data_IF_678524060657
#
_entry.id   IF_678524060657
#
_cell.length_a   1.000
_cell.length_b   1.000
_cell.length_c   1.000
_cell.angle_alpha   90.00
_cell.angle_beta   90.00
_cell.angle_gamma   90.00
#
_symmetry.space_group_name_H-M   'P 1'
#
loop_
_entity.id
_entity.type
_entity.pdbx_description
1 polymer ?
#
# COMPACT_ATOMS: atom_id res chain seq x y z
N UNK A 1 24.88 26.64 20.85
CA UNK A 1 25.92 27.20 20.32
C UNK A 1 25.71 26.67 19.04
N UNK A 2 25.12 26.72 17.74
CA UNK A 2 25.22 26.31 16.84
C UNK A 2 26.55 26.80 15.65
N UNK A 3 27.40 25.85 15.20
CA UNK A 3 28.48 26.85 14.15
C UNK A 3 28.36 25.44 12.87
N UNK A 4 28.24 26.35 12.05
CA UNK A 4 28.73 26.45 10.71
C UNK A 4 29.55 25.92 10.04
N UNK A 5 29.67 25.18 9.40
CA UNK A 5 31.12 24.65 8.65
C UNK A 5 32.11 25.67 8.29
N UNK A 6 31.81 26.51 8.40
CA UNK A 6 32.81 28.02 8.02
C UNK A 6 33.11 28.91 9.30
N UNK A 7 33.16 27.63 10.12
CA UNK A 7 33.85 28.49 11.91
C UNK A 7 32.92 29.73 12.42
N UNK A 8 32.18 30.31 11.58
CA UNK A 8 30.99 31.43 12.30
C UNK A 8 30.44 31.02 13.13
N UNK A 9 30.43 31.58 14.43
CA UNK A 9 29.35 31.15 15.22
C UNK A 9 28.10 32.19 15.12
N UNK A 10 26.91 31.52 15.10
CA UNK A 10 25.62 32.57 14.96
C UNK A 10 25.16 31.95 16.11
N UNK A 11 24.45 33.56 17.08
CA UNK A 11 23.51 33.31 18.19
C UNK A 11 22.53 32.84 17.58
N UNK A 12 22.45 31.20 17.91
CA UNK A 12 20.63 31.04 17.25
C UNK A 12 19.32 31.74 18.01
N UNK A 13 18.64 33.05 17.52
CA UNK A 13 17.23 33.20 18.35
C UNK A 13 16.81 32.43 18.88
N UNK A 14 16.34 32.64 20.10
CA UNK A 14 16.03 31.79 21.21
C UNK A 14 14.53 31.73 20.93
N UNK A 15 13.55 30.53 20.77
CA UNK A 15 12.12 30.82 20.11
C UNK A 15 11.64 29.86 21.70
N UNK A 16 9.99 31.00 22.13
CA UNK A 16 10.01 30.60 23.02
C UNK A 16 9.08 29.51 22.44
N UNK A 17 8.90 28.34 22.35
CA UNK A 17 7.63 27.58 22.12
C UNK A 17 6.92 27.48 23.57
N UNK A 18 5.21 27.41 23.74
CA UNK A 18 4.30 27.16 24.29
C UNK A 18 3.97 25.75 24.92
N UNK A 19 4.31 25.20 25.72
CA UNK A 19 4.34 23.72 25.87
C UNK A 19 3.07 23.30 25.32
N UNK A 20 2.24 23.91 25.30
CA UNK A 20 0.80 23.90 25.09
C UNK A 20 0.50 23.40 23.70
N UNK A 21 1.27 23.93 22.59
CA UNK A 21 1.79 24.05 21.28
C UNK A 21 2.43 23.18 20.64
N UNK A 22 2.90 21.88 21.72
CA UNK A 22 3.26 21.16 20.91
C UNK A 22 2.32 19.81 21.13
N UNK A 23 1.95 19.22 20.11
CA UNK A 23 1.07 17.96 19.55
C UNK A 23 2.34 16.82 19.60
N UNK A 24 1.65 15.90 20.42
CA UNK A 24 2.88 14.45 20.56
C UNK A 24 2.15 13.40 19.83
N UNK A 25 2.43 13.12 19.23
CA UNK A 25 2.28 12.00 18.11
C UNK A 25 2.91 10.52 18.40
N UNK A 26 2.06 9.96 18.83
CA UNK A 26 2.77 8.15 19.35
C UNK A 26 1.42 6.99 18.37
N UNK A 27 2.92 6.25 17.47
CA UNK A 27 1.91 5.22 17.13
C UNK A 27 2.22 4.46 18.37
N UNK A 28 0.76 3.28 18.60
CA UNK A 28 0.66 2.67 19.39
C UNK A 28 0.08 1.53 18.36
N UNK A 29 0.88 0.05 18.28
CA UNK A 29 0.73 -1.13 17.82
C UNK A 29 -0.20 -1.89 18.50
N UNK A 30 -1.10 -2.59 18.16
CA UNK A 30 -1.78 -3.79 18.66
C UNK A 30 -1.53 -4.51 19.72
N UNK A 31 -2.07 -4.10 21.00
CA UNK A 31 -1.65 -4.70 22.50
C UNK A 31 -1.03 -3.85 23.88
N UNK A 32 0.02 -2.45 23.01
CA UNK A 32 0.54 -2.04 23.67
C UNK A 32 -0.03 -0.58 24.23
N UNK A 33 -1.01 -0.72 25.14
CA UNK A 33 -1.60 0.21 26.22
C UNK A 33 -0.58 0.45 26.89
N UNK A 34 0.85 0.41 26.97
CA UNK A 34 1.46 0.82 28.27
C UNK A 34 2.16 2.02 28.27
N UNK A 35 1.45 3.40 28.29
CA UNK A 35 1.53 4.47 28.53
C UNK A 35 0.23 5.57 28.83
N UNK A 36 0.81 6.64 29.45
CA UNK A 36 -0.21 7.59 29.74
C UNK A 36 -1.36 7.92 29.13
N UNK A 37 -1.09 7.58 27.37
CA UNK A 37 -2.39 7.42 26.81
C UNK A 37 -3.32 6.15 25.83
N UNK A 38 -2.47 5.09 26.20
CA UNK A 38 -2.85 3.96 25.95
C UNK A 38 -4.50 3.07 26.80
N UNK A 39 -4.57 3.91 27.68
CA UNK A 39 -5.79 3.14 28.28
C UNK A 39 -6.92 3.53 27.83
N UNK A 40 -7.83 2.98 27.74
CA UNK A 40 -9.32 3.41 27.53
C UNK A 40 -9.82 4.12 28.69
N UNK A 41 -9.98 5.72 28.06
CA UNK A 41 -10.77 6.62 29.12
C UNK A 41 -10.89 8.18 28.78
N UNK A 42 -10.77 9.03 29.38
CA UNK A 42 -10.93 10.61 28.87
C UNK A 42 -9.43 10.95 28.45
N UNK A 43 -9.00 10.84 27.24
CA UNK A 43 -7.50 11.48 26.88
C UNK A 43 -7.89 12.63 26.95
N UNK A 44 -7.05 13.31 27.17
CA UNK A 44 -6.47 14.84 27.39
C UNK A 44 -5.84 15.08 26.10
N UNK A 45 -5.56 14.38 24.59
CA UNK A 45 -5.41 14.50 23.23
C UNK A 45 -6.12 14.02 22.27
N UNK A 46 -6.74 14.98 21.35
CA UNK A 46 -7.31 13.85 20.57
C UNK A 46 -6.75 12.94 19.80
N UNK A 47 -7.15 11.57 19.97
CA UNK A 47 -6.65 10.59 19.46
C UNK A 47 -7.58 9.90 18.17
N UNK A 48 -7.17 9.33 17.22
CA UNK A 48 -7.70 9.05 16.27
C UNK A 48 -6.90 7.74 16.18
N UNK A 49 -7.89 6.34 16.11
CA UNK A 49 -7.15 5.13 15.85
C UNK A 49 -7.25 5.19 14.08
N UNK A 50 -6.11 4.33 14.00
CA UNK A 50 -6.14 4.24 12.91
C UNK A 50 -5.85 2.57 12.68
N UNK A 51 -6.63 2.24 11.42
CA UNK A 51 -6.93 0.93 10.36
C UNK A 51 -5.45 0.54 9.52
N UNK A 52 -4.84 -0.31 9.43
CA UNK A 52 -3.75 -0.57 8.56
C UNK A 52 -4.68 -1.70 7.44
N UNK A 53 -4.36 -1.30 6.01
CA UNK A 53 -4.72 -2.39 5.14
C UNK A 53 -3.62 -2.68 4.30
N UNK A 54 -3.56 -4.34 3.92
CA UNK A 54 -3.07 -4.69 2.84
C UNK A 54 -2.92 -3.94 1.67
N UNK A 55 -2.36 -3.51 1.22
CA UNK A 55 -2.22 -3.27 -0.19
C UNK A 55 -1.13 -3.60 -1.49
N UNK A 56 -1.23 -4.00 -2.68
CA UNK A 56 -0.71 -4.26 -3.81
C UNK A 56 -0.33 -2.50 -4.77
N UNK A 57 0.57 -2.19 -5.22
CA UNK A 57 0.98 -1.00 -5.76
C UNK A 57 1.36 -1.42 -7.20
N UNK A 58 0.85 -1.02 -7.88
CA UNK A 58 1.21 -1.53 -9.94
C UNK A 58 2.02 -0.76 -9.94
N UNK A 59 3.51 -0.47 -9.90
CA UNK A 59 4.26 0.82 -10.78
C UNK A 59 4.75 0.40 -12.22
N UNK A 60 5.23 1.24 -13.26
CA UNK A 60 6.12 1.20 -14.29
C UNK A 60 6.57 0.21 -14.37
N UNK A 61 7.76 -0.31 -13.52
CA UNK A 61 8.85 -1.60 -13.47
C UNK A 61 8.75 -2.36 -12.34
N UNK A 62 7.72 -2.29 -11.34
CA UNK A 62 7.83 -3.22 -10.34
C UNK A 62 6.44 -3.04 -9.32
N UNK A 63 6.33 -3.95 -8.62
CA UNK A 63 5.31 -3.83 -7.98
C UNK A 63 5.76 -3.96 -6.44
N UNK A 64 4.86 -3.12 -5.53
CA UNK A 64 4.85 -2.90 -4.09
C UNK A 64 4.04 -3.36 -3.22
N UNK A 65 3.82 -4.10 -2.42
CA UNK A 65 3.32 -4.98 -1.49
C UNK A 65 3.56 -4.46 -0.27
N UNK A 66 2.28 -3.77 0.53
CA UNK A 66 2.67 -3.26 1.78
C UNK A 66 1.20 -2.70 2.80
N UNK A 67 1.56 -2.77 3.80
CA UNK A 67 0.12 -2.23 4.95
C UNK A 67 0.21 -0.39 4.52
N UNK A 68 -0.71 -0.29 4.56
CA UNK A 68 -1.05 1.05 4.01
C UNK A 68 -1.92 1.54 5.91
N UNK A 69 -2.00 2.68 6.29
CA UNK A 69 -2.10 3.35 7.12
C UNK A 69 -3.58 4.31 7.32
N UNK A 70 -4.43 4.34 7.59
CA UNK A 70 -5.33 5.66 7.18
C UNK A 70 -6.36 5.68 8.61
N UNK A 71 -6.98 7.03 8.75
CA UNK A 71 -7.48 7.14 10.41
C UNK A 71 -8.59 6.25 10.38
N UNK A 72 -9.28 5.74 11.42
CA UNK A 72 -10.71 4.98 11.54
C UNK A 72 -11.81 5.87 11.04
N UNK A 73 -12.73 4.93 9.63
CA UNK A 73 -13.79 5.43 9.74
C UNK A 73 -13.47 6.49 7.73
N UNK A 74 -12.31 5.97 7.66
CA UNK A 74 -11.86 5.88 5.98
C UNK A 74 -11.29 4.47 5.61
N UNK A 75 -11.02 4.85 4.13
CA UNK A 75 -10.83 3.47 3.46
C UNK A 75 -9.67 4.17 2.18
N UNK A 76 -9.10 3.25 1.71
CA UNK A 76 -7.78 3.37 0.74
C UNK A 76 -8.20 3.99 -0.15
N UNK A 77 -9.26 4.08 -0.86
CA UNK A 77 -9.80 4.87 -1.70
C UNK A 77 -9.71 6.68 -1.11
N UNK A 78 -10.36 6.67 0.23
CA UNK A 78 -10.13 8.24 0.84
C UNK A 78 -8.99 8.80 0.97
N UNK A 79 -7.60 7.64 0.87
CA UNK A 79 -6.49 7.85 0.88
C UNK A 79 -5.91 8.19 -0.41
N UNK A 80 -6.53 7.58 -1.47
CA UNK A 80 -5.86 7.71 -2.70
C UNK A 80 -6.53 8.99 -3.24
N UNK A 81 -7.85 9.53 -2.67
CA UNK A 81 -8.36 10.48 -2.73
C UNK A 81 -8.18 12.06 -2.27
N UNK A 82 -6.85 12.19 -1.47
CA UNK A 82 -6.79 13.05 -1.01
C UNK A 82 -5.52 13.77 -1.67
N UNK A 83 -5.29 14.79 -1.62
CA UNK A 83 -4.29 15.62 -1.49
C UNK A 83 -2.82 15.29 -1.65
N UNK A 84 -2.55 14.27 -0.84
CA UNK A 84 -1.09 13.67 -0.77
C UNK A 84 -0.18 13.41 -2.05
N UNK A 85 0.65 13.85 -2.04
CA UNK A 85 1.64 13.45 -3.36
C UNK A 85 2.49 11.93 -2.98
N UNK A 86 2.82 12.21 -1.57
CA UNK A 86 3.35 10.96 -1.35
C UNK A 86 2.29 10.09 -0.40
N UNK A 87 2.05 8.53 -0.86
CA UNK A 87 1.28 7.79 0.00
C UNK A 87 2.70 6.78 0.73
N UNK A 88 2.10 6.76 1.91
CA UNK A 88 3.12 5.97 3.39
C UNK A 88 2.85 4.30 3.03
N UNK A 89 3.11 3.69 2.97
CA UNK A 89 3.19 2.19 3.42
C UNK A 89 4.85 1.57 4.12
N UNK A 90 4.24 0.49 4.63
CA UNK A 90 5.17 0.11 5.90
C UNK A 90 4.86 -1.04 5.71
N UNK A 91 6.14 -2.02 5.84
CA UNK A 91 6.59 -3.26 5.78
C UNK A 91 6.28 -3.77 4.63
N UNK A 92 7.24 -3.33 3.71
CA UNK A 92 6.87 -2.95 1.94
C UNK A 92 7.54 -3.58 1.74
N UNK A 93 7.48 -5.12 0.47
CA UNK A 93 8.11 -5.87 -0.33
C UNK A 93 7.89 -5.25 -1.91
N UNK A 94 9.44 -5.23 -2.22
CA UNK A 94 9.06 -4.90 -3.99
C UNK A 94 9.66 -5.85 -4.57
N UNK A 95 8.83 -6.24 -5.18
CA UNK A 95 8.65 -7.03 -6.70
C UNK A 95 9.45 -6.67 -7.79
N UNK A 96 10.22 -7.06 -8.38
CA UNK A 96 10.68 -6.18 -10.06
C UNK A 96 10.21 -7.00 -10.53
N UNK A 97 9.37 -6.95 -11.80
CA UNK A 97 8.93 -7.48 -12.71
C UNK A 97 9.71 -8.46 -13.70
N UNK A 98 11.22 -8.40 -13.37
CA UNK A 98 11.95 -9.52 -14.15
C UNK A 98 12.55 -9.98 -13.25
N UNK A 99 12.71 -10.67 -11.80
CA UNK A 99 13.53 -11.09 -11.08
C UNK A 99 13.10 -11.47 -9.82
N UNK A 100 13.30 -12.52 -9.18
CA UNK A 100 12.83 -13.20 -8.03
C UNK A 100 13.23 -12.28 -6.61
N UNK A 101 13.82 -11.52 -6.60
CA UNK A 101 14.77 -10.33 -5.54
C UNK A 101 13.85 -9.71 -4.50
N UNK A 102 12.94 -9.99 -3.62
CA UNK A 102 12.22 -9.65 -2.98
C UNK A 102 12.95 -9.05 -2.17
N UNK A 103 12.58 -7.57 -1.96
CA UNK A 103 13.50 -6.51 -1.19
C UNK A 103 12.62 -5.90 0.26
N UNK A 104 12.37 -6.42 0.97
CA UNK A 104 11.14 -5.93 2.59
C UNK A 104 12.19 -4.67 2.40
N UNK A 105 11.49 -3.44 2.69
CA UNK A 105 11.54 -2.17 3.34
C UNK A 105 10.63 -1.84 4.36
N UNK A 106 11.07 -1.58 5.57
CA UNK A 106 10.10 -0.87 6.58
C UNK A 106 8.62 -0.15 6.45
N UNK A 107 9.61 0.82 5.77
CA UNK A 107 9.13 2.19 5.55
C UNK A 107 9.33 2.73 3.79
N UNK A 108 8.08 3.28 3.20
CA UNK A 108 8.45 3.96 1.96
C UNK A 108 7.05 4.69 1.86
N UNK A 109 7.70 5.91 1.12
CA UNK A 109 6.27 6.80 0.70
C UNK A 109 6.57 6.97 -0.87
N UNK A 110 5.37 6.32 -1.49
CA UNK A 110 5.07 6.11 -2.78
C UNK A 110 4.33 7.43 -3.32
N UNK A 111 5.15 8.05 -5.01
CA UNK A 111 4.67 9.30 -5.71
C UNK A 111 3.32 8.62 -6.30
N UNK A 112 2.46 9.16 -5.89
CA UNK A 112 1.16 8.46 -6.26
C UNK A 112 0.63 9.19 -7.73
N UNK A 113 1.16 9.89 -8.89
CA UNK A 113 1.62 10.31 -9.63
C UNK A 113 1.96 9.50 -11.10
N UNK A 114 3.10 8.06 -9.80
CA UNK A 114 3.65 7.17 -10.99
C UNK A 114 3.06 6.16 -10.69
N UNK A 115 1.87 5.74 -9.88
CA UNK A 115 1.18 4.88 -9.93
C UNK A 115 0.23 4.87 -10.45
N UNK A 116 0.19 3.15 -11.22
CA UNK A 116 -0.72 2.30 -12.66
C UNK A 116 -1.99 2.53 -12.14
N UNK A 117 -1.82 1.49 -11.01
CA UNK A 117 -2.83 1.01 -9.77
C UNK A 117 -2.68 0.67 -8.48
N UNK A 118 -4.11 0.26 -7.46
CA UNK A 118 -3.55 0.27 -6.48
C UNK A 118 -4.95 -1.54 -6.05
N UNK A 119 -4.70 -2.23 -5.53
CA UNK A 119 -5.33 -3.35 -4.82
C UNK A 119 -5.21 -3.40 -3.68
N UNK A 120 -6.92 -3.74 -2.88
CA UNK A 120 -6.52 -3.99 -1.42
C UNK A 120 -6.58 -5.66 -1.98
N UNK A 121 -5.96 -6.14 -1.06
CA UNK A 121 -5.51 -7.58 -0.24
C UNK A 121 -6.21 -8.02 0.80
N UNK A 122 -6.95 -8.49 0.87
CA UNK A 122 -8.03 -8.90 1.71
C UNK A 122 -7.15 -10.53 1.93
N UNK A 123 -5.85 -10.87 2.37
CA UNK A 123 -5.02 -11.83 2.45
C UNK A 123 -4.47 -12.55 1.46
N UNK A 124 -3.14 -12.62 1.37
CA UNK A 124 -1.93 -13.32 0.82
C UNK A 124 -0.94 -12.40 0.15
N UNK A 125 0.25 -12.82 0.56
CA UNK A 125 1.78 -12.10 -0.09
C UNK A 125 2.08 -11.95 -1.23
N UNK A 126 3.01 -11.75 -2.27
CA UNK A 126 2.61 -11.53 -3.52
C UNK A 126 2.68 -12.61 -4.33
N UNK A 127 1.47 -13.38 -5.23
CA UNK A 127 1.43 -14.74 -5.97
C UNK A 127 2.31 -14.06 -6.90
N UNK A 128 3.58 -15.12 -7.26
CA UNK A 128 3.84 -14.73 -8.65
C UNK A 128 3.21 -15.04 -9.46
N UNK A 129 3.32 -14.18 -10.41
CA UNK A 129 1.89 -14.18 -11.76
C UNK A 129 2.09 -15.79 -12.19
N UNK A 130 0.95 -16.80 -11.82
CA UNK A 130 0.63 -17.43 -13.24
C UNK A 130 -0.07 -16.71 -14.40
N UNK A 131 0.84 -17.02 -15.03
CA UNK A 131 0.32 -16.19 -16.76
C UNK A 131 -0.87 -16.68 -16.74
N UNK A 132 -1.68 -15.65 -17.11
CA UNK A 132 -3.31 -15.76 -17.56
C UNK A 132 -3.25 -17.21 -18.58
N UNK A 133 -3.56 -18.28 -17.76
CA UNK A 133 -4.19 -19.61 -18.41
C UNK A 133 -5.48 -19.09 -19.37
N UNK A 134 -4.83 -18.91 -20.73
CA UNK A 134 -6.19 -19.34 -21.40
C UNK A 134 -6.94 -20.40 -21.35
N UNK A 135 -8.42 -20.35 -21.46
CA UNK A 135 -9.62 -21.21 -20.83
C UNK A 135 -9.93 -21.95 -21.90
N UNK A 136 -9.26 -23.72 -21.22
CA UNK A 136 -9.46 -24.61 -21.95
C UNK A 136 -10.76 -24.54 -21.59
N UNK A 137 -11.52 -24.52 -21.98
CA UNK A 137 -12.81 -25.33 -22.37
C UNK A 137 -14.07 -25.14 -23.23
N UNK A 138 -13.77 -26.65 -24.47
CA UNK A 138 -15.02 -27.25 -24.04
C UNK A 138 -14.24 -28.20 -24.97
N UNK A 139 -13.85 -29.32 -24.25
CA UNK A 139 -14.78 -30.81 -24.72
C UNK A 139 -16.38 -30.72 -24.79
N UNK A 140 -16.68 -30.91 -26.49
CA UNK A 140 -17.82 -30.95 -27.03
C UNK A 140 -17.98 -32.47 -27.82
N UNK A 141 -18.45 -33.66 -27.72
CA UNK A 141 -18.86 -34.43 -28.15
C UNK A 141 -18.33 -33.97 -30.43
N UNK A 142 -17.61 -35.26 -30.68
CA UNK A 142 -17.62 -35.18 -32.05
C UNK A 142 -19.33 -35.31 -32.89
N UNK A 143 -19.22 -34.06 -33.94
CA UNK A 143 -20.40 -34.45 -34.58
C UNK A 143 -20.25 -35.29 -36.04
N UNK A 144 -21.60 -36.55 -36.06
CA UNK A 144 -21.22 -37.63 -36.92
C UNK A 144 -21.55 -37.08 -38.30
N UNK A 145 -20.49 -38.06 -38.65
CA UNK A 145 -20.65 -38.20 -40.08
C UNK A 145 -21.54 -38.48 -40.71
N UNK A 146 -22.60 -37.60 -41.62
CA UNK A 146 -23.27 -36.92 -42.55
C UNK A 146 -22.92 -38.07 -44.19
N UNK A 147 -23.28 -38.99 -44.13
CA UNK A 147 -22.94 -39.45 -45.70
C UNK A 147 -23.86 -39.07 -46.37
N UNK A 148 -23.29 -37.66 -47.30
CA UNK A 148 -24.08 -37.56 -48.44
C UNK A 148 -24.28 -38.46 -49.57
N UNK A 149 -25.33 -38.90 -49.56
CA UNK A 149 -25.81 -39.65 -51.16
C UNK A 149 -25.51 -38.66 -52.15
N UNK A 150 -25.14 -39.40 -53.35
CA UNK A 150 -24.92 -39.15 -54.58
C UNK A 150 -26.25 -39.10 -55.10
N UNK A 151 -26.99 -38.46 -55.98
CA UNK A 151 -28.01 -38.20 -56.73
C UNK A 151 -27.61 -36.88 -57.18
N UNK A 152 -27.27 -37.73 -58.90
CA UNK A 152 -27.52 -36.33 -59.56
C UNK A 152 -28.65 -36.99 -61.13
N UNK A 153 -29.23 -36.27 -61.59
CA UNK A 153 -30.47 -37.05 -62.93
C UNK A 153 -30.91 -35.90 -63.29
N UNK A 154 -30.57 -35.80 -64.63
CA UNK A 154 -30.60 -34.32 -65.45
C UNK A 154 -29.90 -33.67 -66.14
#
# INVERSE_FOLDING_TARGET
EMRFFDGRKAAVQSAYINKADILFLRETEDGQTRGLGGKAGHKPYPFVPKTSTMVRLYMPSYTLSGKMHYPGGRGVSDVLNSGLRFIPLTNVEICPGAGNSESGVGFIAVNREQMLSLTELHGGLCQAGRAPGIPNSLEGPLPQVASRRQLTLG
#
